data_IF_780252187198
#
_entry.id   IF_780252187198
#
_cell.length_a   1.000
_cell.length_b   1.000
_cell.length_c   1.000
_cell.angle_alpha   90.00
_cell.angle_beta   90.00
_cell.angle_gamma   90.00
#
_symmetry.space_group_name_H-M   'P 1'
#
loop_
_entity.id
_entity.type
_entity.pdbx_description
1 polymer ?
#
# COMPACT_ATOMS: atom_id res chain seq x y z
N UNK A 1 -10.54 -6.20 -21.44
CA UNK A 1 -10.84 -6.19 -20.08
C UNK A 1 -9.55 -4.87 -19.80
N UNK A 2 -10.11 -3.52 -19.58
CA UNK A 2 -9.33 -2.65 -19.16
C UNK A 2 -9.18 -2.91 -17.10
N UNK A 3 -8.17 -3.04 -17.03
CA UNK A 3 -7.94 -3.57 -15.33
C UNK A 3 -8.02 -1.96 -15.11
N UNK A 4 -8.47 -1.56 -14.67
CA UNK A 4 -8.78 -0.30 -13.60
C UNK A 4 -7.87 -1.03 -12.38
N UNK A 5 -7.05 -0.73 -12.57
CA UNK A 5 -6.23 -1.17 -11.22
C UNK A 5 -6.14 -0.22 -10.72
N UNK A 6 -6.65 0.14 -9.22
CA UNK A 6 -6.60 0.68 -8.20
C UNK A 6 -5.25 0.61 -7.43
N UNK A 7 -4.62 1.74 -7.17
CA UNK A 7 -3.51 1.48 -6.74
C UNK A 7 -3.81 0.99 -4.72
N UNK A 8 -3.19 0.01 -4.39
CA UNK A 8 -3.18 -0.96 -3.40
C UNK A 8 -3.06 0.64 -2.33
N UNK A 9 -3.84 0.83 -1.18
CA UNK A 9 -3.56 1.98 -0.41
C UNK A 9 -4.44 2.04 0.89
N UNK A 10 -3.79 2.05 1.88
CA UNK A 10 -4.67 1.77 2.80
C UNK A 10 -4.66 2.77 4.14
N UNK A 11 -6.14 3.40 4.62
CA UNK A 11 -5.88 4.47 5.61
C UNK A 11 -5.62 4.21 7.15
N UNK A 12 -4.62 4.02 7.64
CA UNK A 12 -4.28 3.53 8.98
C UNK A 12 -4.59 4.97 9.85
N UNK A 13 -5.11 4.46 11.05
CA UNK A 13 -4.79 5.25 12.39
C UNK A 13 -4.90 4.42 13.33
N UNK A 14 -5.08 5.06 14.80
CA UNK A 14 -4.77 4.07 15.86
C UNK A 14 -6.41 3.65 16.86
N UNK A 15 -6.37 2.90 17.16
CA UNK A 15 -7.53 2.32 18.31
C UNK A 15 -7.47 2.93 19.62
N UNK A 16 -6.41 3.69 19.82
CA UNK A 16 -6.26 4.86 20.48
C UNK A 16 -6.90 6.03 20.61
N UNK A 17 -6.83 6.60 19.35
CA UNK A 17 -7.28 8.00 18.81
C UNK A 17 -8.96 7.79 18.97
N UNK A 18 -9.50 6.38 17.94
CA UNK A 18 -10.26 6.13 17.68
C UNK A 18 -11.40 5.94 18.71
N UNK A 19 -10.60 5.52 19.50
CA UNK A 19 -11.71 5.68 21.52
C UNK A 19 -11.52 6.91 22.03
N UNK A 20 -10.69 7.95 21.67
CA UNK A 20 -10.75 9.12 22.17
C UNK A 20 -11.33 10.15 21.29
N UNK A 21 -12.67 9.18 20.66
CA UNK A 21 -13.52 10.50 19.39
C UNK A 21 -12.61 11.07 18.35
N UNK A 22 -11.64 10.54 18.08
CA UNK A 22 -10.09 10.88 16.55
C UNK A 22 -10.17 10.45 15.66
N UNK A 23 -10.37 10.46 14.87
CA UNK A 23 -10.58 9.81 13.26
C UNK A 23 -8.88 10.26 12.65
N UNK A 24 -7.75 10.57 13.52
CA UNK A 24 -6.90 10.54 12.83
C UNK A 24 -5.80 9.53 12.73
N UNK A 25 -5.69 10.09 11.23
CA UNK A 25 -5.12 8.91 10.36
C UNK A 25 -4.33 9.14 9.34
N UNK A 26 -4.13 8.71 8.27
CA UNK A 26 -3.27 9.24 7.10
C UNK A 26 -3.21 7.99 6.04
N UNK A 27 -3.96 8.27 4.78
CA UNK A 27 -3.55 7.40 3.70
C UNK A 27 -2.27 6.77 3.59
N UNK A 28 -2.23 5.79 3.45
CA UNK A 28 -0.49 5.33 2.84
C UNK A 28 -0.89 4.16 1.44
N UNK A 29 0.34 4.41 0.60
CA UNK A 29 0.54 3.74 -1.01
C UNK A 29 1.25 2.72 -0.75
N UNK A 30 0.38 1.42 -0.42
CA UNK A 30 1.67 0.00 -0.14
C UNK A 30 2.36 -0.63 -0.87
N UNK A 31 2.68 0.58 -2.19
CA UNK A 31 3.14 0.51 -3.52
C UNK A 31 4.67 1.39 -3.27
N UNK A 32 4.45 2.18 -2.60
CA UNK A 32 6.05 2.87 -2.36
C UNK A 32 6.84 2.18 -1.30
N UNK A 33 6.32 1.28 -0.38
CA UNK A 33 6.84 0.44 0.53
C UNK A 33 7.32 -0.70 0.43
N UNK A 34 8.40 -1.49 0.00
CA UNK A 34 8.96 -2.41 -0.65
C UNK A 34 8.89 -3.63 0.71
N UNK A 35 8.59 -3.70 1.88
CA UNK A 35 8.24 -4.52 2.51
C UNK A 35 6.79 -3.89 3.59
N UNK A 36 6.67 -4.82 4.57
CA UNK A 36 6.12 -4.78 5.86
C UNK A 36 6.77 -4.09 6.58
N UNK A 37 8.01 -4.08 6.98
CA UNK A 37 8.71 -3.46 8.03
C UNK A 37 8.84 -2.07 7.64
N UNK A 38 9.01 -1.72 6.25
CA UNK A 38 9.17 0.02 6.25
C UNK A 38 7.84 0.74 6.46
N UNK A 39 7.00 -0.44 6.31
CA UNK A 39 5.28 0.51 6.17
C UNK A 39 4.96 0.66 7.83
N UNK A 40 5.60 -0.65 8.74
CA UNK A 40 5.45 0.36 10.14
C UNK A 40 6.12 0.63 10.58
N UNK A 41 7.50 0.62 9.69
CA UNK A 41 8.10 1.99 10.87
C UNK A 41 7.21 3.36 10.26
N UNK A 42 7.22 3.51 8.95
CA UNK A 42 6.24 4.76 8.95
C UNK A 42 5.07 4.94 9.67
N UNK A 43 4.21 4.05 9.94
CA UNK A 43 2.92 3.92 10.84
C UNK A 43 3.39 4.19 12.04
N UNK A 44 4.62 3.77 12.45
CA UNK A 44 5.18 4.17 13.67
C UNK A 44 5.26 5.64 13.92
N UNK A 45 6.35 6.35 13.34
CA UNK A 45 6.68 7.33 12.69
C UNK A 45 5.68 8.49 13.26
N UNK A 46 4.21 8.33 11.92
CA UNK A 46 2.92 9.13 12.18
C UNK A 46 2.23 9.08 13.64
N UNK A 47 2.62 7.43 14.14
CA UNK A 47 2.20 7.79 15.95
C UNK A 47 3.05 7.63 16.76
N UNK A 48 4.12 8.00 16.42
CA UNK A 48 4.99 8.21 17.39
C UNK A 48 4.76 9.10 18.96
N UNK A 49 3.88 9.50 19.03
CA UNK A 49 3.13 10.15 20.39
C UNK A 49 2.81 9.12 21.27
N UNK A 50 2.32 7.93 20.46
CA UNK A 50 1.76 6.69 21.34
C UNK A 50 2.66 5.79 21.53
N UNK A 51 3.34 5.38 22.69
CA UNK A 51 3.86 4.28 23.18
C UNK A 51 3.51 2.83 22.91
N UNK A 52 2.62 2.46 22.48
CA UNK A 52 2.24 1.00 22.14
C UNK A 52 0.62 1.48 21.25
N UNK A 53 1.37 1.97 20.30
CA UNK A 53 0.43 2.43 19.12
C UNK A 53 -0.34 1.31 18.54
N UNK A 54 -1.97 0.68 18.52
CA UNK A 54 -2.20 -0.11 17.69
C UNK A 54 -3.10 0.06 16.54
N UNK A 55 -2.33 -0.10 15.51
CA UNK A 55 -2.70 0.30 14.35
C UNK A 55 -3.91 -0.65 14.26
N UNK A 56 -4.75 0.59 13.43
CA UNK A 56 -6.07 0.20 12.89
C UNK A 56 -6.42 0.72 11.65
N UNK A 57 -6.70 -0.73 10.56
CA UNK A 57 -7.01 0.03 9.28
C UNK A 57 -8.87 0.22 8.78
N UNK A 58 -9.34 1.67 8.81
CA UNK A 58 -9.87 1.84 8.92
C UNK A 58 -10.56 1.89 7.16
N UNK A 59 -10.22 1.61 6.15
CA UNK A 59 -10.30 1.87 5.27
C UNK A 59 -8.97 1.61 4.23
N UNK A 60 -9.48 1.22 2.71
CA UNK A 60 -8.56 0.51 2.03
C UNK A 60 -9.07 0.60 0.36
N UNK A 61 -7.77 0.83 -0.25
CA UNK A 61 -8.50 0.76 -2.16
C UNK A 61 -7.62 -0.08 -2.29
N UNK A 62 -7.92 -0.30 -3.64
CA UNK A 62 -7.30 -1.84 -4.80
C UNK A 62 -6.90 -3.01 -4.13
N UNK A 63 -7.67 -3.20 -2.66
CA UNK A 63 -7.26 -4.72 -2.51
C UNK A 63 -8.25 -5.34 -1.80
N UNK A 64 -8.70 -6.35 -2.16
CA UNK A 64 -9.91 -7.22 -1.84
C UNK A 64 -9.94 -7.66 -0.27
N UNK A 65 -11.13 -7.12 0.40
CA UNK A 65 -11.47 -7.49 1.35
C UNK A 65 -11.19 -9.12 2.01
N UNK A 66 -10.98 -10.00 0.94
CA UNK A 66 -10.03 -10.92 1.46
C UNK A 66 -8.55 -11.34 1.83
N UNK A 67 -7.49 -10.05 1.33
CA UNK A 67 -6.77 -9.65 1.57
C UNK A 67 -5.82 -8.59 2.61
N UNK A 68 -6.92 -7.73 3.57
CA UNK A 68 -6.85 -6.77 3.99
C UNK A 68 -8.24 -7.18 5.15
N UNK A 69 -7.64 -7.32 6.50
CA UNK A 69 -8.70 -6.52 7.52
C UNK A 69 -8.79 -5.42 8.81
N UNK A 70 -9.18 -5.34 9.00
CA UNK A 70 -8.86 -4.15 10.08
C UNK A 70 -7.80 -3.90 10.92
N UNK A 71 -7.00 -5.10 10.63
CA UNK A 71 -5.38 -5.19 11.71
C UNK A 71 -4.43 -5.80 10.92
N UNK A 72 -5.00 -6.31 9.56
CA UNK A 72 -3.77 -7.48 9.38
C UNK A 72 -4.28 -6.53 7.66
N UNK A 73 -2.73 -7.06 6.75
CA UNK A 73 -2.57 -6.88 5.38
C UNK A 73 -1.86 -7.98 4.68
N UNK A 74 -1.92 -8.52 3.69
CA UNK A 74 -1.56 -9.37 3.09
C UNK A 74 -0.67 -9.03 2.11
N UNK A 75 0.51 -9.16 2.61
CA UNK A 75 1.74 -8.28 1.69
C UNK A 75 2.24 -9.33 0.63
N UNK A 76 1.76 -10.49 0.45
CA UNK A 76 1.97 -11.49 -0.68
C UNK A 76 0.92 -10.98 -1.89
N UNK A 77 -0.11 -10.69 -1.82
CA UNK A 77 -1.01 -9.79 -2.47
C UNK A 77 0.01 -8.65 -2.90
N UNK A 78 0.21 -7.83 -2.25
CA UNK A 78 1.10 -6.40 -2.31
C UNK A 78 2.22 -6.82 -3.27
N UNK A 79 3.07 -7.41 -2.76
CA UNK A 79 4.00 -7.99 -3.98
C UNK A 79 3.50 -8.43 -5.01
N UNK A 80 2.97 -9.46 -5.39
CA UNK A 80 2.11 -9.99 -6.46
C UNK A 80 1.73 -8.75 -7.25
N UNK A 81 1.42 -7.70 -6.97
CA UNK A 81 0.59 -6.61 -7.85
C UNK A 81 1.83 -5.77 -7.95
N UNK A 82 2.84 -5.29 -7.08
CA UNK A 82 4.16 -4.54 -7.44
C UNK A 82 5.03 -5.37 -8.86
N UNK A 83 5.01 -6.93 -8.82
CA UNK A 83 5.54 -7.44 -9.75
C UNK A 83 4.80 -7.19 -11.53
N UNK A 84 2.83 -7.53 -10.82
CA UNK A 84 2.42 -7.09 -12.43
C UNK A 84 2.81 -5.91 -12.97
N UNK A 85 3.03 -4.78 -11.57
CA UNK A 85 2.79 -3.40 -12.36
C UNK A 85 4.26 -3.29 -12.91
N UNK A 86 5.13 -3.51 -12.78
CA UNK A 86 6.70 -3.86 -13.64
C UNK A 86 6.91 -4.32 -14.21
N UNK A 87 6.31 -5.47 -14.83
CA UNK A 87 5.95 -6.29 -16.10
C UNK A 87 5.46 -5.30 -16.95
N UNK A 88 4.42 -4.91 -16.54
CA UNK A 88 3.05 -3.88 -17.57
C UNK A 88 4.06 -2.76 -18.08
N UNK A 89 4.71 -2.15 -17.22
CA UNK A 89 5.44 -0.76 -17.25
C UNK A 89 7.05 -1.42 -18.03
N UNK A 90 7.18 -2.30 -17.87
CA UNK A 90 8.52 -2.95 -18.78
C UNK A 90 8.20 -3.53 -20.57
N UNK A 91 7.17 -4.28 -20.47
CA UNK A 91 6.02 -4.03 -21.51
C UNK A 91 5.37 -2.71 -22.65
N UNK A 92 5.27 -1.95 -21.65
CA UNK A 92 4.80 -0.32 -21.87
C UNK A 92 5.99 0.19 -22.75
N UNK A 93 7.04 -0.04 -21.69
CA UNK A 93 8.37 0.44 -22.51
C UNK A 93 8.91 -0.24 -23.76
N UNK A 94 8.90 -1.05 -24.15
CA UNK A 94 9.09 -2.07 -25.48
C UNK A 94 7.91 -1.88 -26.40
N UNK A 95 7.20 -1.64 -25.84
CA UNK A 95 5.79 -1.21 -27.22
C UNK A 95 5.82 0.01 -27.68
N UNK A 96 6.25 0.76 -27.10
CA UNK A 96 6.28 2.66 -27.12
C UNK A 96 7.83 3.51 -27.74
N UNK A 97 8.90 2.14 -27.57
CA UNK A 97 10.38 2.69 -27.95
C UNK A 97 11.78 2.11 -28.38
N UNK A 98 11.35 0.50 -27.99
CA UNK A 98 12.42 0.14 -28.27
C UNK A 98 13.29 0.26 -29.97
N UNK A 99 12.73 1.09 -30.89
CA UNK A 99 14.27 1.30 -32.04
C UNK A 99 14.64 1.97 -31.39
N UNK A 100 16.46 1.83 -30.81
CA UNK A 100 17.26 3.14 -31.06
C UNK A 100 18.11 1.70 -31.37
N UNK A 101 18.83 1.08 -32.94
CA UNK A 101 19.73 0.76 -33.05
C UNK A 101 20.71 0.51 -32.35
N UNK A 102 20.94 -0.92 -32.21
CA UNK A 102 22.90 -0.82 -31.82
C UNK A 102 23.86 -1.07 -33.44
N UNK A 103 24.70 -0.17 -33.69
CA UNK A 103 25.65 0.54 -34.38
C UNK A 103 25.42 -0.20 -35.63
#
# INVERSE_FOLDING_TARGET
MSTTTTTPAVYVGTYHKYNCGSIFGKWFDLTEFDGREDFYEACQALHADEWDAEFMFQDWEGIPSQFVSESSIDWDFIAAYKRAEEESREARFYRLGGVYRRV
#
